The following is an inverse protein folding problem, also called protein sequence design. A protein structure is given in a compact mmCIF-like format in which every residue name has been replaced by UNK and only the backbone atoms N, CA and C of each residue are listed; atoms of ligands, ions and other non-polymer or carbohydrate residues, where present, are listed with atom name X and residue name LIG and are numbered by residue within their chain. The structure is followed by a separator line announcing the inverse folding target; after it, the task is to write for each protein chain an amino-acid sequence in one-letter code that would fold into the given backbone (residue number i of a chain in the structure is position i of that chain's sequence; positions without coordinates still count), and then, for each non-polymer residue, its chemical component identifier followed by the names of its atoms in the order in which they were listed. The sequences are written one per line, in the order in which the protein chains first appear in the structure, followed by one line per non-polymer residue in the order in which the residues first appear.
data_IF_062711837374
#
_entry.id   IF_062711837374
#
_cell.length_a   1.000
_cell.length_b   1.000
_cell.length_c   1.000
_cell.angle_alpha   90.00
_cell.angle_beta   90.00
_cell.angle_gamma   90.00
#
_symmetry.space_group_name_H-M   'P 1'
#
loop_
_entity.id
_entity.type
_entity.pdbx_description
1 polymer ?
#
# COMPACT_ATOMS: atom_id res chain seq x y z
N UNK A 1 -11.40 -17.46 -20.08
CA UNK A 1 -11.23 -15.47 -19.21
C UNK A 1 -9.64 -15.02 -18.50
N UNK A 2 -9.46 -13.96 -18.99
CA UNK A 2 -8.26 -13.06 -18.17
C UNK A 2 -9.15 -13.10 -17.17
N UNK A 3 -7.68 -13.22 -16.11
CA UNK A 3 -8.00 -12.61 -14.74
C UNK A 3 -8.14 -11.43 -14.39
N UNK A 4 -8.74 -11.29 -13.70
CA UNK A 4 -8.81 -9.49 -13.70
C UNK A 4 -7.60 -9.06 -12.32
N UNK A 5 -6.93 -8.17 -12.43
CA UNK A 5 -5.88 -7.25 -11.62
C UNK A 5 -5.86 -6.18 -11.03
N UNK A 6 -5.85 -6.26 -9.59
CA UNK A 6 -6.23 -5.46 -8.89
C UNK A 6 -4.64 -5.05 -8.05
N UNK A 7 -4.48 -3.47 -8.18
CA UNK A 7 -3.54 -3.61 -6.63
C UNK A 7 -4.68 -2.72 -5.46
N UNK A 8 -4.22 -3.24 -4.42
CA UNK A 8 -4.97 -2.96 -3.23
C UNK A 8 -3.83 -2.18 -2.24
N UNK A 9 -3.98 -0.55 -1.68
CA UNK A 9 -3.16 -0.21 -1.04
C UNK A 9 -3.92 0.23 0.15
N UNK A 10 -3.11 -0.49 1.68
CA UNK A 10 -4.01 -0.36 2.50
C UNK A 10 -2.98 0.29 3.49
N UNK A 11 -3.51 1.70 3.78
CA UNK A 11 -2.82 2.25 5.09
C UNK A 11 -3.25 2.52 6.48
N UNK A 12 -2.80 2.08 7.27
CA UNK A 12 -3.42 1.69 8.98
C UNK A 12 -2.20 2.88 9.45
N UNK A 13 -2.68 3.24 10.80
CA UNK A 13 -2.04 3.82 12.03
C UNK A 13 -0.10 3.52 11.54
N UNK A 14 -0.33 2.33 11.79
CA UNK A 14 1.39 2.49 11.68
C UNK A 14 2.33 1.58 10.81
N UNK A 15 1.59 1.32 9.64
CA UNK A 15 1.79 0.48 8.52
C UNK A 15 1.25 0.71 7.50
N UNK A 16 1.54 0.81 5.96
CA UNK A 16 1.30 0.54 5.03
C UNK A 16 1.86 -0.60 4.31
N UNK A 17 0.18 -1.39 3.44
CA UNK A 17 0.93 -2.61 2.40
C UNK A 17 0.12 -2.30 1.38
N UNK A 18 1.32 -2.95 0.17
CA UNK A 18 0.37 -3.02 -1.34
C UNK A 18 0.25 -4.18 -1.60
N UNK A 19 -0.71 -4.57 -2.08
CA UNK A 19 -0.98 -6.12 -2.26
C UNK A 19 -1.25 -6.14 -4.13
N UNK A 20 -0.46 -7.29 -4.72
CA UNK A 20 -1.32 -7.46 -6.10
C UNK A 20 -2.63 -8.54 -5.81
N UNK A 21 -3.27 -8.60 -6.44
CA UNK A 21 -4.68 -9.30 -5.94
C UNK A 21 -5.07 -9.66 -7.66
N UNK A 22 -4.70 -11.37 -8.04
CA UNK A 22 -5.62 -11.96 -9.48
C UNK A 22 -6.81 -12.48 -8.84
N UNK A 23 -7.83 -12.53 -9.64
CA UNK A 23 -9.57 -13.17 -9.88
C UNK A 23 -9.56 -13.97 -10.89
N UNK A 24 -9.29 -14.96 -11.05
CA UNK A 24 -9.92 -15.77 -12.35
C UNK A 24 -11.27 -15.92 -12.69
N UNK A 25 -12.24 -15.59 -11.61
CA UNK A 25 -13.54 -16.28 -11.56
C UNK A 25 -13.83 -17.48 -10.77
N UNK A 26 -12.82 -18.06 -10.05
CA UNK A 26 -13.13 -18.84 -8.84
C UNK A 26 -12.30 -18.43 -8.35
N UNK A 27 -11.17 -18.29 -8.22
CA UNK A 27 -9.98 -18.30 -6.96
C UNK A 27 -9.33 -17.32 -6.81
N UNK A 28 -9.35 -16.78 -6.32
CA UNK A 28 -8.93 -15.44 -5.73
C UNK A 28 -7.39 -15.66 -4.88
N UNK A 29 -6.59 -14.78 -5.83
CA UNK A 29 -4.43 -14.80 -5.23
C UNK A 29 -4.40 -13.63 -4.62
N UNK A 30 -3.81 -13.38 -3.50
CA UNK A 30 -2.97 -12.43 -3.12
C UNK A 30 -2.05 -12.34 -2.49
N UNK A 31 -0.69 -10.87 -2.87
CA UNK A 31 0.40 -11.30 -2.65
C UNK A 31 0.95 -9.75 -2.23
N UNK A 32 1.42 -9.76 -0.95
CA UNK A 32 2.26 -8.56 -1.21
C UNK A 32 3.59 -8.54 -1.02
N UNK A 33 3.48 -7.39 -2.18
CA UNK A 33 4.62 -6.88 -2.96
C UNK A 33 5.14 -5.89 -1.93
N UNK A 34 4.58 -5.08 -0.82
CA UNK A 34 5.65 -4.06 -0.43
C UNK A 34 5.28 -3.97 1.21
N UNK A 35 5.33 -3.52 1.84
CA UNK A 35 4.75 -3.66 3.07
C UNK A 35 6.17 -2.09 4.19
N UNK A 36 5.91 -1.39 4.47
CA UNK A 36 6.26 0.11 5.38
C UNK A 36 5.95 0.54 6.33
N UNK A 37 6.72 1.15 7.18
CA UNK A 37 6.00 1.72 8.45
C UNK A 37 5.67 2.97 7.96
N UNK A 38 4.53 2.96 8.70
CA UNK A 38 3.68 4.40 8.38
C UNK A 38 4.02 5.55 9.81
N UNK A 39 5.40 6.06 9.38
CA UNK A 39 5.80 7.01 10.54
C UNK A 39 5.11 8.47 10.49
N UNK A 40 4.32 8.96 11.76
CA UNK A 40 4.18 10.23 11.08
C UNK A 40 5.30 11.49 11.76
N UNK A 41 4.74 12.71 11.12
CA UNK A 41 6.32 13.84 11.20
C UNK A 41 5.32 14.77 12.63
N UNK A 42 6.49 14.77 12.68
CA UNK A 42 5.80 16.24 14.03
C UNK A 42 6.12 17.91 13.98
N UNK A 43 5.56 18.16 14.48
CA UNK A 43 5.36 19.88 13.94
C UNK A 43 5.20 20.49 15.04
N UNK A 44 5.84 21.82 15.92
CA UNK A 44 5.72 21.86 16.44
C UNK A 44 4.64 21.72 17.36
N UNK A 45 3.11 21.73 16.34
CA UNK A 45 1.98 22.42 17.02
C UNK A 45 1.22 20.66 17.23
N UNK A 46 1.83 20.00 16.23
CA UNK A 46 0.94 18.80 15.69
C UNK A 46 1.72 17.90 14.88
N UNK A 47 0.93 16.51 15.47
CA UNK A 47 1.17 15.49 14.67
C UNK A 47 0.45 15.44 13.87
N UNK A 48 0.88 14.96 12.21
CA UNK A 48 0.50 14.57 10.77
C UNK A 48 1.06 13.46 9.99
N UNK A 49 0.58 13.28 9.32
CA UNK A 49 0.95 12.17 8.90
C UNK A 49 2.20 12.71 7.45
N UNK A 50 2.70 11.74 7.17
CA UNK A 50 3.79 12.03 5.92
C UNK A 50 3.84 11.58 4.80
N UNK A 51 2.69 12.47 3.94
CA UNK A 51 2.14 12.30 2.93
C UNK A 51 2.93 11.93 1.66
N UNK A 52 3.95 12.80 1.70
CA UNK A 52 4.61 12.80 0.63
C UNK A 52 5.88 10.92 0.99
N UNK A 53 6.36 10.96 2.23
CA UNK A 53 6.79 9.05 2.52
C UNK A 53 5.35 8.66 2.19
N UNK A 54 4.32 8.39 2.52
CA UNK A 54 3.18 7.56 2.18
C UNK A 54 3.15 7.56 0.92
N UNK A 55 3.08 8.84 -0.02
CA UNK A 55 3.11 8.68 -1.48
C UNK A 55 4.14 7.92 -2.27
N UNK A 56 5.66 7.51 -1.46
CA UNK A 56 6.72 7.15 -2.15
C UNK A 56 6.86 6.04 -1.69
N UNK A 57 6.43 5.52 -0.50
CA UNK A 57 6.60 3.79 -0.13
C UNK A 57 5.29 2.94 -1.37
N UNK A 58 4.37 4.16 -1.87
CA UNK A 58 2.84 3.12 -2.75
C UNK A 58 3.83 3.56 -3.82
N UNK A 59 4.70 3.95 -4.55
CA UNK A 59 5.04 4.26 -5.98
C UNK A 59 6.61 3.04 -5.88
N UNK A 60 6.79 2.99 -4.77
CA UNK A 60 7.70 2.02 -4.70
C UNK A 60 6.79 0.80 -4.70
N UNK A 61 6.21 0.33 -4.26
CA UNK A 61 5.52 -1.34 -3.94
C UNK A 61 4.54 -0.88 -5.56
N UNK A 62 4.21 -0.49 -6.28
CA UNK A 62 3.70 -0.23 -7.99
C UNK A 62 4.73 -0.52 -8.64
N UNK A 63 5.73 0.02 -8.57
CA UNK A 63 6.91 0.35 -9.22
C UNK A 63 7.88 -1.13 -9.23
N UNK A 64 7.53 -2.17 -8.74
CA UNK A 64 8.58 -3.44 -7.83
C UNK A 64 7.83 -4.54 -8.82
#
# INVERSE_FOLDING_TARGET
MTATHVIAIDLGATSGRVMDIAFDGGRLTLEEVHRFPNIPVRTPNLLHWDVLRLWHEITVGISG
#
